data_IF_966158378447
#
_entry.id   IF_966158378447
#
_cell.length_a   1.000
_cell.length_b   1.000
_cell.length_c   1.000
_cell.angle_alpha   90.00
_cell.angle_beta   90.00
_cell.angle_gamma   90.00
#
_symmetry.space_group_name_H-M   'P 1'
#
loop_
_entity.id
_entity.type
_entity.pdbx_description
1 polymer ?
#
# COMPACT_ATOMS: atom_id res chain seq x y z
N UNK A 1 -43.59 -7.01 -0.94
CA UNK A 1 -42.94 -7.32 -2.80
C UNK A 1 -41.45 -7.63 -2.03
N UNK A 2 -40.84 -8.34 -2.63
CA UNK A 2 -38.95 -9.14 -2.43
C UNK A 2 -38.61 -8.23 -3.46
N UNK A 3 -37.78 -7.47 -3.47
CA UNK A 3 -36.96 -6.63 -4.45
C UNK A 3 -35.63 -7.88 -4.96
N UNK A 4 -36.12 -8.68 -6.19
CA UNK A 4 -35.12 -9.17 -6.70
C UNK A 4 -34.00 -8.67 -7.03
N UNK A 5 -33.06 -8.72 -6.25
CA UNK A 5 -31.39 -8.10 -6.84
C UNK A 5 -31.24 -8.46 -8.40
N UNK A 6 -30.57 -8.01 -9.47
CA UNK A 6 -30.69 -8.16 -10.60
C UNK A 6 -29.05 -8.46 -10.44
N UNK A 7 -28.19 -9.60 -10.38
CA UNK A 7 -26.89 -9.61 -10.60
C UNK A 7 -26.60 -9.05 -12.13
N UNK A 8 -25.73 -7.77 -12.10
CA UNK A 8 -25.03 -7.00 -13.45
C UNK A 8 -23.74 -8.00 -13.70
N UNK A 9 -23.65 -8.32 -14.40
CA UNK A 9 -22.16 -9.22 -15.55
C UNK A 9 -21.03 -8.37 -15.01
N UNK A 10 -21.35 -7.08 -14.50
CA UNK A 10 -19.84 -6.48 -13.89
C UNK A 10 -19.59 -6.42 -12.42
N UNK A 11 -20.32 -6.85 -11.65
CA UNK A 11 -20.37 -7.48 -10.14
C UNK A 11 -19.25 -8.77 -10.36
N UNK A 12 -20.27 -9.55 -11.11
CA UNK A 12 -19.62 -11.08 -11.37
C UNK A 12 -17.78 -11.25 -11.53
N UNK A 13 -17.70 -10.23 -12.76
CA UNK A 13 -16.04 -10.19 -13.20
C UNK A 13 -15.41 -9.55 -12.23
N UNK A 14 -15.53 -8.55 -11.61
CA UNK A 14 -15.23 -7.99 -10.17
C UNK A 14 -14.90 -8.95 -9.47
N UNK A 15 -15.55 -9.30 -8.53
CA UNK A 15 -15.79 -10.80 -7.71
C UNK A 15 -14.44 -12.14 -8.25
N UNK A 16 -14.86 -12.43 -9.47
CA UNK A 16 -13.51 -13.40 -9.85
C UNK A 16 -12.02 -12.78 -10.22
N UNK A 17 -12.19 -11.71 -10.56
CA UNK A 17 -10.55 -10.90 -10.36
C UNK A 17 -10.34 -10.71 -8.79
N UNK A 18 -11.00 -10.40 -8.14
CA UNK A 18 -10.61 -10.15 -6.92
C UNK A 18 -10.41 -11.36 -5.81
N UNK A 19 -11.22 -12.47 -6.20
CA UNK A 19 -10.64 -13.46 -6.17
C UNK A 19 -9.45 -14.13 -6.66
N UNK A 20 -9.50 -14.40 -7.38
CA UNK A 20 -8.37 -14.57 -8.19
C UNK A 20 -6.88 -13.70 -7.76
N UNK A 21 -6.64 -12.96 -7.60
CA UNK A 21 -5.46 -11.83 -6.71
C UNK A 21 -5.50 -12.25 -5.26
N UNK A 22 -6.49 -12.82 -4.78
CA UNK A 22 -6.29 -13.11 -3.53
C UNK A 22 -5.94 -14.28 -2.99
N UNK A 23 -6.22 -15.38 -4.42
CA UNK A 23 -5.68 -17.15 -4.51
C UNK A 23 -4.41 -16.41 -4.72
N UNK A 24 -3.78 -15.69 -5.66
CA UNK A 24 -2.92 -15.62 -6.03
C UNK A 24 -1.42 -14.84 -4.81
N UNK A 25 -2.32 -13.95 -3.86
CA UNK A 25 -1.32 -13.75 -2.62
C UNK A 25 -1.36 -14.82 -1.50
N UNK A 26 -2.39 -15.50 -1.35
CA UNK A 26 -2.24 -16.84 -0.13
C UNK A 26 -1.30 -17.43 -1.05
N UNK A 27 -1.07 -17.93 -2.52
CA UNK A 27 -0.01 -19.18 -2.68
C UNK A 27 1.34 -18.50 -2.67
N UNK A 28 1.70 -16.77 -2.84
CA UNK A 28 2.57 -16.37 -2.48
C UNK A 28 2.92 -16.29 -0.89
N UNK A 29 2.12 -16.40 -0.06
CA UNK A 29 2.31 -16.59 1.17
C UNK A 29 2.73 -18.18 1.66
N UNK A 30 2.09 -19.10 0.95
CA UNK A 30 2.74 -20.52 0.97
C UNK A 30 4.42 -20.93 0.38
N UNK A 31 4.64 -19.84 0.12
CA UNK A 31 5.78 -20.06 -0.63
C UNK A 31 5.61 -20.41 -1.97
N UNK A 32 4.67 -20.63 -2.77
CA UNK A 32 4.59 -20.70 -4.09
C UNK A 32 5.12 -19.48 -5.13
N UNK A 33 5.76 -20.01 -6.51
CA UNK A 33 5.80 -18.84 -7.32
C UNK A 33 4.53 -18.81 -7.65
N UNK A 34 3.94 -17.73 -8.41
CA UNK A 34 2.94 -17.27 -9.13
C UNK A 34 3.45 -15.98 -10.42
N UNK A 35 2.72 -16.31 -11.66
CA UNK A 35 2.83 -15.33 -12.65
C UNK A 35 2.62 -14.22 -12.25
N UNK A 36 3.43 -12.77 -12.63
CA UNK A 36 3.18 -11.50 -12.36
C UNK A 36 0.91 -11.47 -13.01
N UNK A 37 0.74 -10.67 -11.86
CA UNK A 37 -0.79 -10.48 -11.94
C UNK A 37 -0.89 -9.02 -11.74
N UNK A 38 -0.95 -8.71 -13.07
CA UNK A 38 -2.27 -7.03 -12.63
C UNK A 38 -3.47 -6.82 -12.91
N UNK A 39 -3.71 -6.06 -11.94
CA UNK A 39 -5.10 -6.16 -11.60
C UNK A 39 -5.40 -4.38 -11.18
N UNK A 40 -7.03 -3.56 -11.73
CA UNK A 40 -6.93 -2.53 -11.94
C UNK A 40 -7.83 -2.46 -10.93
N UNK A 41 -7.76 -1.29 -9.79
CA UNK A 41 -8.75 -1.33 -8.33
C UNK A 41 -8.80 0.35 -8.26
N UNK A 42 -9.95 0.67 -7.83
CA UNK A 42 -9.87 2.24 -7.04
C UNK A 42 -9.81 1.97 -5.82
N UNK A 43 -8.63 2.51 -5.18
CA UNK A 43 -8.16 2.65 -3.74
C UNK A 43 -9.00 3.65 -3.34
N UNK A 44 -9.09 3.75 -2.31
CA UNK A 44 -9.79 4.72 -1.26
C UNK A 44 -8.41 5.65 -1.01
N UNK A 45 -8.66 7.20 -1.42
CA UNK A 45 -7.88 7.69 -1.13
C UNK A 45 -6.88 8.40 0.21
N UNK A 46 -7.63 7.71 1.44
CA UNK A 46 -7.05 7.50 2.85
C UNK A 46 -6.28 6.74 2.91
N UNK A 47 -6.36 5.45 2.49
CA UNK A 47 -5.66 4.16 2.28
C UNK A 47 -4.03 4.20 1.77
N UNK A 48 -4.12 4.62 0.70
CA UNK A 48 -2.70 4.87 0.17
C UNK A 48 -2.13 6.73 -0.14
N UNK A 49 -0.74 6.71 0.65
CA UNK A 49 -0.55 7.85 0.38
C UNK A 49 0.66 7.90 -0.34
N UNK A 50 0.92 9.41 -1.00
CA UNK A 50 2.14 9.96 -1.84
C UNK A 50 3.25 10.12 -0.74
N UNK A 51 4.78 10.17 -1.06
CA UNK A 51 5.93 10.57 -0.41
C UNK A 51 5.71 11.65 -0.21
N UNK A 52 4.93 12.91 -0.61
CA UNK A 52 4.60 14.56 -0.48
C UNK A 52 3.62 14.39 1.33
N UNK A 53 3.21 13.32 1.14
CA UNK A 53 2.00 13.49 2.05
C UNK A 53 2.83 12.81 3.59
N UNK A 54 3.45 11.87 3.54
CA UNK A 54 4.46 11.16 4.48
C UNK A 54 5.00 12.05 5.34
N UNK A 55 5.92 12.89 4.21
CA UNK A 55 6.63 14.31 4.37
C UNK A 55 6.35 14.85 4.90
N UNK A 56 4.67 15.32 4.96
CA UNK A 56 4.05 16.62 5.50
C UNK A 56 3.67 15.73 7.59
N UNK A 57 3.26 14.72 7.03
CA UNK A 57 2.93 14.35 8.63
C UNK A 57 4.31 14.20 9.63
N UNK A 58 5.74 14.01 8.55
CA UNK A 58 6.86 14.60 9.47
C UNK A 58 6.99 15.73 10.03
N UNK A 59 7.01 16.51 9.00
CA UNK A 59 7.45 17.99 9.36
C UNK A 59 6.28 18.85 9.74
N UNK A 60 4.95 17.85 10.07
CA UNK A 60 4.09 18.58 11.03
C UNK A 60 3.22 19.74 10.25
N UNK A 61 3.24 19.99 9.22
CA UNK A 61 2.72 20.38 8.49
C UNK A 61 1.29 19.80 7.83
N UNK A 62 1.07 18.70 7.83
CA UNK A 62 -0.21 17.87 8.26
C UNK A 62 -0.63 17.64 9.21
N UNK A 63 -2.19 17.58 9.53
CA UNK A 63 -2.61 17.07 11.13
C UNK A 63 -2.10 15.57 10.88
N UNK A 64 -2.17 14.77 11.63
CA UNK A 64 -2.03 13.35 11.91
C UNK A 64 -3.63 12.94 12.11
N UNK A 65 -3.69 11.92 11.17
CA UNK A 65 -5.31 11.49 10.98
C UNK A 65 -5.56 10.75 12.69
N UNK A 66 -4.88 10.53 13.34
CA UNK A 66 -5.48 10.12 14.47
C UNK A 66 -5.65 11.09 15.42
N UNK A 67 -7.48 11.58 16.00
CA UNK A 67 -7.94 12.46 17.04
C UNK A 67 -6.80 12.47 18.23
N UNK A 68 -6.40 13.79 18.48
CA UNK A 68 -5.75 13.79 19.98
C UNK A 68 -4.45 13.38 19.91
N UNK A 69 -3.46 13.15 18.75
CA UNK A 69 -2.48 13.15 18.63
C UNK A 69 -1.49 14.20 17.67
N UNK A 70 -0.81 14.84 17.95
CA UNK A 70 0.42 15.73 17.49
C UNK A 70 0.74 15.39 16.51
N UNK A 71 1.04 16.12 15.16
CA UNK A 71 1.64 15.52 14.38
C UNK A 71 2.99 15.99 14.31
N UNK A 72 4.10 15.79 13.75
CA UNK A 72 5.60 16.13 13.85
C UNK A 72 6.47 14.69 13.59
N UNK A 73 7.34 14.97 14.27
CA UNK A 73 8.28 13.71 14.62
C UNK A 73 9.62 14.47 15.72
N UNK A 74 10.22 13.02 16.44
CA UNK A 74 11.11 13.67 17.40
C UNK A 74 12.19 14.04 17.00
N UNK A 75 12.35 14.76 17.49
CA UNK A 75 13.93 16.01 17.31
C UNK A 75 14.92 15.14 17.26
N UNK A 76 15.91 15.39 16.43
CA UNK A 76 17.00 14.40 15.73
C UNK A 76 16.58 13.29 15.39
N UNK A 77 14.98 12.45 15.22
CA UNK A 77 15.10 11.81 14.03
C UNK A 77 15.05 12.12 12.52
N UNK A 78 15.18 11.24 11.45
CA UNK A 78 15.81 11.01 10.45
C UNK A 78 13.97 10.73 9.33
N UNK A 79 13.39 11.01 8.43
CA UNK A 79 12.17 10.44 7.61
C UNK A 79 12.89 9.60 6.61
N UNK A 80 12.50 8.19 7.18
CA UNK A 80 13.00 7.64 5.91
C UNK A 80 11.59 6.58 5.41
N UNK A 81 11.56 6.88 4.26
CA UNK A 81 10.19 6.80 3.61
C UNK A 81 10.21 4.69 3.16
N UNK A 82 9.73 4.09 3.59
CA UNK A 82 9.56 2.18 3.02
C UNK A 82 10.15 2.44 1.65
N UNK A 83 8.94 2.70 0.94
CA UNK A 83 9.29 2.45 -0.53
C UNK A 83 10.60 2.99 -1.03
N UNK A 84 11.42 3.76 -0.51
CA UNK A 84 13.40 4.43 -0.97
C UNK A 84 13.54 3.24 -0.31
N UNK A 85 13.44 2.23 0.54
CA UNK A 85 14.74 1.46 0.88
C UNK A 85 14.39 0.58 0.00
N UNK A 86 13.27 0.41 -0.37
CA UNK A 86 13.14 -1.13 -1.89
C UNK A 86 13.77 -0.88 -2.86
N UNK A 87 14.36 -1.94 -3.64
CA UNK A 87 14.70 -2.07 -5.01
C UNK A 87 13.36 -1.97 -5.63
N UNK A 88 13.51 -1.00 -6.73
CA UNK A 88 12.24 -0.63 -7.70
C UNK A 88 12.22 -2.01 -8.62
N UNK A 89 13.16 -2.47 -9.07
CA UNK A 89 12.79 -4.34 -9.59
C UNK A 89 12.77 -5.04 -9.01
N UNK A 90 12.99 -5.83 -8.30
CA UNK A 90 12.91 -6.60 -7.03
C UNK A 90 12.12 -6.76 -6.34
N UNK A 91 11.71 -5.63 -5.40
CA UNK A 91 11.08 -5.41 -4.39
C UNK A 91 11.51 -5.88 -2.89
N UNK A 92 12.55 -5.73 -2.99
CA UNK A 92 13.67 -6.30 -1.80
C UNK A 92 14.53 -5.51 -1.11
N UNK A 93 14.94 -5.41 -0.20
CA UNK A 93 15.66 -4.21 0.77
C UNK A 93 16.81 -3.69 -0.47
N UNK A 94 17.18 -2.45 -0.27
CA UNK A 94 18.29 -1.90 -0.66
C UNK A 94 19.27 -2.92 -0.18
N UNK A 95 20.58 -2.64 -0.55
CA UNK A 95 21.97 -3.35 0.18
C UNK A 95 22.39 -2.22 1.39
N UNK A 96 23.07 -2.59 2.19
CA UNK A 96 22.96 -2.09 3.40
C UNK A 96 23.98 -0.36 3.35
N UNK A 97 24.95 -0.88 2.21
CA UNK A 97 25.57 0.45 1.85
C UNK A 97 25.17 1.72 1.49
N UNK A 98 23.70 1.36 0.38
CA UNK A 98 22.68 1.89 0.08
C UNK A 98 22.17 2.95 0.97
N UNK A 99 21.65 1.77 1.77
CA UNK A 99 20.28 1.97 3.06
C UNK A 99 20.95 2.88 3.97
N UNK A 100 22.45 2.65 4.72
CA UNK A 100 23.19 3.37 5.29
C UNK A 100 23.22 4.87 4.98
N UNK A 101 23.14 5.22 3.78
CA UNK A 101 23.03 7.05 3.14
C UNK A 101 21.80 7.45 3.10
N UNK A 102 21.03 6.58 3.83
CA UNK A 102 19.40 7.34 4.14
C UNK A 102 19.74 7.55 5.24
N UNK A 103 20.51 6.99 6.53
CA UNK A 103 20.10 7.30 7.83
C UNK A 103 21.05 8.28 8.41
#
# INVERSE_FOLDING_TARGET
MGARWRSTEMAGNAILKASAASEAIKKIYQGQIVSPVTFKTKFQPHLVRTLDQIYAFYTGTAPEPRKGIRSGHIPGSKCVPFPQMLDSSSHTLLPTEDAEEMI
#
